data_IF_043084167121
#
_entry.id   IF_043084167121
#
_cell.length_a   1.000
_cell.length_b   1.000
_cell.length_c   1.000
_cell.angle_alpha   90.00
_cell.angle_beta   90.00
_cell.angle_gamma   90.00
#
_symmetry.space_group_name_H-M   'P 1'
#
loop_
_entity.id
_entity.type
_entity.pdbx_description
1 polymer ?
#
# COMPACT_ATOMS: atom_id res chain seq x y z
N UNK A 1 -0.27 -1.35 -10.42
CA UNK A 1 0.25 -0.51 -9.05
C UNK A 1 -1.03 -1.05 -8.67
N UNK A 2 -1.13 -0.91 -6.68
CA UNK A 2 -2.35 -1.28 -6.13
C UNK A 2 -3.48 -0.13 -5.73
N UNK A 3 -4.38 -0.55 -6.84
CA UNK A 3 -5.30 0.97 -6.59
C UNK A 3 -5.83 1.24 -5.55
N UNK A 4 -6.46 0.19 -4.63
CA UNK A 4 -6.60 -0.21 -3.39
C UNK A 4 -6.47 0.85 -2.12
N UNK A 5 -5.31 0.28 -2.39
CA UNK A 5 -3.66 0.93 -1.38
C UNK A 5 -3.56 2.58 -1.66
N UNK A 6 -3.57 2.63 -2.62
CA UNK A 6 -3.97 3.93 -3.36
C UNK A 6 -5.52 4.86 -2.84
N UNK A 7 -6.48 4.08 -2.66
CA UNK A 7 -7.70 4.65 -2.30
C UNK A 7 -7.98 4.75 -1.05
N UNK A 8 -7.08 4.34 -0.12
CA UNK A 8 -7.29 3.60 1.29
C UNK A 8 -6.13 4.88 1.83
N UNK A 9 -5.21 4.88 0.89
CA UNK A 9 -4.25 6.22 1.93
C UNK A 9 -4.97 7.73 1.59
N UNK A 10 -5.63 7.67 0.36
CA UNK A 10 -6.26 8.71 -0.28
C UNK A 10 -7.61 9.30 0.88
N UNK A 11 -8.56 8.18 1.29
CA UNK A 11 -9.36 8.41 1.75
C UNK A 11 -8.86 8.59 3.47
N UNK A 12 -8.00 8.81 4.14
CA UNK A 12 -7.56 9.24 5.29
C UNK A 12 -6.95 10.16 5.19
N UNK A 13 -6.71 10.88 3.66
CA UNK A 13 -5.69 11.67 3.77
C UNK A 13 -4.26 11.92 4.11
N UNK A 14 -3.74 10.70 3.88
CA UNK A 14 -2.27 10.56 3.99
C UNK A 14 -1.60 10.92 3.15
N UNK A 15 -0.36 11.69 2.70
CA UNK A 15 0.91 11.82 2.02
C UNK A 15 1.66 10.48 2.44
N UNK A 16 2.87 10.69 0.97
CA UNK A 16 3.61 9.48 1.06
C UNK A 16 4.42 9.77 2.34
N UNK A 17 4.86 10.60 2.58
CA UNK A 17 6.10 11.43 3.54
C UNK A 17 5.11 10.40 4.91
N UNK A 18 3.79 10.68 5.35
CA UNK A 18 3.05 10.54 6.48
C UNK A 18 3.31 8.75 6.35
N UNK A 19 2.87 8.47 5.13
CA UNK A 19 2.66 6.97 5.24
C UNK A 19 3.97 6.14 5.87
N UNK A 20 5.21 6.67 4.79
CA UNK A 20 6.34 6.34 5.56
C UNK A 20 6.70 6.13 6.95
N UNK A 21 6.79 7.35 7.20
CA UNK A 21 6.56 7.55 8.87
C UNK A 21 5.66 6.46 9.87
N UNK A 22 4.74 6.34 9.17
CA UNK A 22 4.45 4.78 9.78
C UNK A 22 4.30 4.01 9.67
N UNK A 23 5.51 3.81 8.69
CA UNK A 23 6.19 2.61 7.90
C UNK A 23 7.36 2.33 8.42
N UNK A 24 7.92 3.54 9.45
CA UNK A 24 9.51 3.09 9.87
C UNK A 24 10.81 3.49 8.42
N UNK A 25 10.12 3.82 7.26
CA UNK A 25 10.99 3.77 6.46
C UNK A 25 10.75 5.40 5.75
N UNK A 26 12.08 5.65 5.20
CA UNK A 26 12.01 6.53 3.95
C UNK A 26 11.18 6.82 2.94
N UNK A 27 10.83 8.00 2.21
CA UNK A 27 9.63 8.58 1.76
C UNK A 27 9.87 7.80 0.61
N UNK A 28 11.41 7.99 -0.33
CA UNK A 28 11.94 7.33 -1.37
C UNK A 28 11.76 5.63 -1.57
N UNK A 29 11.56 5.08 -0.48
CA UNK A 29 11.54 3.72 -0.47
C UNK A 29 10.10 3.43 -0.16
N UNK A 30 8.95 4.11 0.35
CA UNK A 30 8.10 4.14 0.46
C UNK A 30 7.27 3.94 -1.13
N UNK A 31 7.51 5.02 -1.52
CA UNK A 31 7.47 5.62 -3.49
C UNK A 31 7.70 4.60 -3.78
N UNK A 32 8.87 3.72 -3.76
CA UNK A 32 9.58 2.24 -4.12
C UNK A 32 8.86 1.45 -4.24
N UNK A 33 8.16 0.90 -2.96
CA UNK A 33 7.57 0.08 -2.46
C UNK A 33 6.20 -0.15 -2.86
N UNK A 34 5.73 0.84 -2.89
CA UNK A 34 3.70 0.96 -3.08
C UNK A 34 3.80 1.03 -4.87
N UNK A 35 4.88 1.05 -5.36
CA UNK A 35 5.02 0.40 -7.27
C UNK A 35 5.17 -0.63 -7.39
N UNK A 36 6.16 -1.73 -6.62
CA UNK A 36 5.99 -2.72 -7.03
C UNK A 36 5.73 -3.98 -5.73
N UNK A 37 5.02 -3.51 -4.61
CA UNK A 37 4.52 -4.24 -3.29
C UNK A 37 5.41 -5.12 -2.76
N UNK A 38 6.76 -4.63 -2.62
CA UNK A 38 7.88 -5.16 -1.68
C UNK A 38 7.87 -4.98 -0.60
N UNK A 39 6.41 -5.07 -0.07
CA UNK A 39 6.18 -4.55 1.52
C UNK A 39 6.72 -5.72 2.42
N UNK A 40 8.05 -5.77 3.36
CA UNK A 40 7.92 -6.97 4.79
C UNK A 40 6.71 -7.23 4.98
N UNK A 41 5.92 -8.25 5.80
CA UNK A 41 5.00 -8.39 7.16
C UNK A 41 4.71 -7.76 7.54
N UNK A 42 5.38 -6.65 8.96
CA UNK A 42 5.26 -6.06 9.89
C UNK A 42 4.65 -4.60 8.72
N UNK A 43 4.91 -4.28 7.91
CA UNK A 43 4.75 -2.91 7.09
C UNK A 43 3.08 -2.86 6.25
N UNK A 44 3.16 -4.40 5.96
CA UNK A 44 1.96 -4.95 5.72
C UNK A 44 0.54 -5.01 6.61
N UNK A 45 0.78 -5.63 7.85
CA UNK A 45 0.32 -6.21 8.96
C UNK A 45 -0.27 -4.55 9.54
N UNK A 46 0.85 -3.25 9.66
CA UNK A 46 0.31 -2.24 10.20
C UNK A 46 -0.66 -1.53 8.71
N UNK A 47 -0.42 -1.26 7.54
CA UNK A 47 -1.45 -1.17 6.69
C UNK A 47 -2.68 -1.60 6.81
N UNK A 48 -2.71 -3.20 6.89
CA UNK A 48 -4.17 -3.68 7.52
C UNK A 48 -4.87 -3.46 8.51
N UNK A 49 -4.08 -2.90 9.37
CA UNK A 49 -4.76 -2.35 10.72
C UNK A 49 -5.00 -0.95 10.54
N UNK A 50 -4.32 -0.16 9.55
CA UNK A 50 -4.60 1.24 9.94
C UNK A 50 -5.86 1.55 8.80
N UNK A 51 -5.78 1.02 7.56
CA UNK A 51 -6.90 1.31 6.60
C UNK A 51 -8.13 0.07 6.88
N UNK A 52 -8.08 -0.51 8.40
CA UNK A 52 -9.53 -1.46 8.30
C UNK A 52 -9.85 -2.29 7.49
N UNK A 53 -8.40 -2.79 6.58
CA UNK A 53 -9.07 -4.50 5.20
C UNK A 53 -8.16 -5.31 5.53
N UNK A 54 -7.91 -6.46 4.46
CA UNK A 54 -7.76 -7.55 4.12
C UNK A 54 -6.68 -7.03 3.45
N UNK A 55 -5.91 -8.49 3.38
CA UNK A 55 -5.04 -7.84 2.35
C UNK A 55 -4.70 -8.61 1.08
N UNK A 56 -5.95 -9.73 0.58
CA UNK A 56 -6.14 -9.20 -0.93
C UNK A 56 -6.96 -7.96 -1.27
N UNK A 57 -8.08 -7.84 -0.74
CA UNK A 57 -8.05 -6.57 -1.09
C UNK A 57 -6.94 -5.29 -1.04
N UNK A 58 -6.15 -5.41 -0.39
CA UNK A 58 -6.04 -3.89 0.12
C UNK A 58 -4.32 -4.04 -1.25
N UNK A 59 -3.95 -5.29 -1.65
CA UNK A 59 -3.05 -5.67 -2.65
C UNK A 59 -3.44 -6.39 -3.98
N UNK A 60 -4.85 -6.20 -4.24
CA UNK A 60 -5.40 -6.15 -5.36
C UNK A 60 -4.71 -5.53 -6.86
N UNK A 61 -4.39 -6.27 -7.87
CA UNK A 61 -3.18 -6.04 -9.03
C UNK A 61 -4.13 -6.03 -10.20
N UNK A 62 -4.59 -5.45 -11.07
CA UNK A 62 -5.22 -4.94 -11.98
C UNK A 62 -4.82 -5.92 -13.38
N UNK A 63 -3.91 -6.97 -13.12
CA UNK A 63 -3.39 -8.02 -13.84
C UNK A 63 -3.44 -8.74 -14.08
N UNK A 64 -5.06 -9.22 -13.66
CA UNK A 64 -5.55 -10.11 -14.00
C UNK A 64 -6.90 -9.67 -15.35
N UNK A 65 -6.42 -8.39 -15.94
CA UNK A 65 -7.16 -8.18 -17.18
C UNK A 65 -5.65 -8.54 -19.03
N UNK A 66 -4.78 -9.63 -18.24
CA UNK A 66 -4.51 -10.03 -19.41
C UNK A 66 -4.26 -11.74 -19.59
N UNK A 67 -5.31 -11.82 -19.44
CA UNK A 67 -5.96 -13.93 -20.06
C UNK A 67 -6.96 -13.16 -20.82
N UNK A 68 -7.50 -12.84 -22.20
CA UNK A 68 -8.28 -12.15 -22.74
C UNK A 68 -8.01 -12.50 -24.07
#
# INVERSE_FOLDING_TARGET
MFRNLEAEQRRLGFTNAQMAEKLGIARLTYESKKKNGNFNRTQITTMLNLFNCDFFYLFECDEQDKAS
#
